data_IF_413508890648
#
_entry.id   IF_413508890648
#
_cell.length_a   1.000
_cell.length_b   1.000
_cell.length_c   1.000
_cell.angle_alpha   90.00
_cell.angle_beta   90.00
_cell.angle_gamma   90.00
#
_symmetry.space_group_name_H-M   'P 1'
#
loop_
_entity.id
_entity.type
_entity.pdbx_description
1 polymer ?
#
# COMPACT_ATOMS: atom_id res chain seq x y z
N UNK A 1 -8.65 12.48 8.60
CA UNK A 1 -8.42 11.15 7.56
C UNK A 1 -7.63 11.86 6.67
N UNK A 2 -6.31 11.65 7.06
CA UNK A 2 -5.13 11.81 6.48
C UNK A 2 -4.41 10.84 5.23
N UNK A 3 -4.82 9.55 5.34
CA UNK A 3 -4.59 8.50 4.19
C UNK A 3 -5.82 7.98 3.42
N UNK A 4 -5.53 7.74 2.25
CA UNK A 4 -6.70 7.39 1.64
C UNK A 4 -6.03 6.13 0.85
N UNK A 5 -6.34 4.63 0.91
CA UNK A 5 -5.84 3.75 -0.09
C UNK A 5 -6.59 2.77 0.02
N UNK A 6 -5.99 2.92 -2.04
CA UNK A 6 -6.70 1.57 -2.88
C UNK A 6 -5.90 0.52 -3.18
N UNK A 7 -6.65 -0.58 -2.88
CA UNK A 7 -6.47 -2.28 -3.62
C UNK A 7 -6.97 -2.89 -4.31
N UNK A 8 -6.23 -3.80 -5.31
CA UNK A 8 -6.81 -4.33 -6.12
C UNK A 8 -6.16 -5.28 -6.55
N UNK A 9 -6.46 -6.38 -7.31
CA UNK A 9 -5.75 -7.40 -7.76
C UNK A 9 -5.08 -7.00 -8.91
N UNK A 10 -3.36 -7.23 -9.23
CA UNK A 10 -2.73 -6.57 -10.40
C UNK A 10 -3.39 -7.44 -11.71
N UNK A 11 -3.26 -8.88 -11.66
CA UNK A 11 -4.26 -9.62 -12.61
C UNK A 11 -5.53 -9.70 -12.50
N UNK A 12 -6.55 -8.77 -13.88
CA UNK A 12 -7.99 -8.48 -13.88
C UNK A 12 -8.39 -7.16 -13.39
N UNK A 13 -7.53 -6.34 -12.99
CA UNK A 13 -7.19 -5.33 -12.24
C UNK A 13 -8.51 -4.57 -13.50
N UNK A 14 -9.82 -3.94 -13.61
CA UNK A 14 -10.68 -3.27 -14.09
C UNK A 14 -11.10 -2.32 -13.31
N UNK A 15 -10.57 -1.74 -11.97
CA UNK A 15 -10.96 -0.82 -11.27
C UNK A 15 -11.82 -1.17 -10.06
N UNK A 16 -11.98 -2.50 -9.73
CA UNK A 16 -13.16 -3.22 -8.94
C UNK A 16 -11.81 -3.53 -7.28
N UNK A 17 -11.66 -2.68 -6.90
CA UNK A 17 -10.37 -2.26 -5.51
C UNK A 17 -11.65 -2.21 -4.48
N UNK A 18 -10.34 -2.61 -3.33
CA UNK A 18 -11.49 -1.67 -1.89
C UNK A 18 -11.15 -0.48 -1.58
N UNK A 19 -11.01 0.33 -1.14
CA UNK A 19 -10.91 1.93 -0.86
C UNK A 19 -11.18 1.63 0.60
N UNK A 20 -10.23 2.20 1.55
CA UNK A 20 -10.11 3.07 2.67
C UNK A 20 -9.57 4.17 3.10
N UNK A 21 -9.64 4.94 4.39
CA UNK A 21 -9.29 5.83 4.48
C UNK A 21 -9.38 5.78 5.92
N UNK A 22 -7.93 6.71 6.56
CA UNK A 22 -7.00 6.21 7.86
C UNK A 22 -6.76 7.46 8.14
N UNK A 23 -6.24 7.52 9.65
CA UNK A 23 -5.70 8.67 10.54
C UNK A 23 -4.04 8.31 10.21
N UNK A 24 -3.88 7.39 10.86
CA UNK A 24 -1.96 7.00 10.88
C UNK A 24 -2.09 5.82 10.14
N UNK A 25 -0.86 5.62 9.58
CA UNK A 25 -0.13 4.71 9.26
C UNK A 25 0.31 3.70 9.48
N UNK A 26 0.08 3.15 11.00
CA UNK A 26 0.12 1.83 11.28
C UNK A 26 -1.22 1.04 11.02
N UNK A 27 -2.58 2.09 10.90
CA UNK A 27 -3.81 1.56 10.09
C UNK A 27 -3.52 1.26 8.66
N UNK A 28 -2.89 2.08 7.98
CA UNK A 28 -2.91 1.64 6.27
C UNK A 28 -2.00 0.59 6.54
N UNK A 29 -0.77 0.31 7.85
CA UNK A 29 0.15 -0.60 7.62
C UNK A 29 -0.96 -2.31 7.65
N UNK A 30 -1.98 -2.15 8.94
CA UNK A 30 -2.32 -3.61 8.96
C UNK A 30 -3.57 -3.67 7.89
N UNK A 31 -4.25 -3.12 7.16
CA UNK A 31 -5.06 -2.82 6.54
C UNK A 31 -4.46 -3.81 5.38
N UNK A 32 -3.42 -2.92 4.54
CA UNK A 32 -2.24 -3.91 3.43
C UNK A 32 -2.06 -5.34 3.58
N UNK A 33 -1.44 -5.66 5.08
CA UNK A 33 -1.11 -6.66 5.95
C UNK A 33 -2.50 -7.88 5.56
N UNK A 34 -3.52 -7.25 6.05
CA UNK A 34 -4.67 -8.46 5.72
C UNK A 34 -5.12 -8.97 4.75
N UNK A 35 -4.60 -7.66 3.94
CA UNK A 35 -5.21 -8.02 2.44
C UNK A 35 -3.90 -8.63 1.47
N UNK A 36 -2.82 -9.41 1.81
CA UNK A 36 -1.92 -9.80 1.28
C UNK A 36 -2.16 -10.65 0.48
N UNK A 37 -1.75 -10.68 -1.05
CA UNK A 37 -2.13 -11.90 -1.82
C UNK A 37 -1.54 -13.25 -1.08
N UNK A 38 -2.83 -14.02 -0.95
CA UNK A 38 -2.64 -15.55 -1.01
C UNK A 38 -1.75 -16.57 -1.90
N UNK A 39 -1.74 -16.04 -3.16
CA UNK A 39 -1.45 -16.60 -3.96
C UNK A 39 -2.31 -17.75 -4.77
N UNK A 40 -3.67 -17.61 -4.57
CA UNK A 40 -5.14 -18.55 -4.74
C UNK A 40 -5.12 -18.15 -6.20
N UNK A 41 -5.68 -16.80 -6.38
CA UNK A 41 -5.89 -15.88 -7.64
C UNK A 41 -4.66 -15.27 -8.48
N UNK A 42 -4.38 -14.21 -7.43
CA UNK A 42 -2.91 -13.36 -8.14
C UNK A 42 -2.05 -13.80 -6.82
N UNK A 43 -0.66 -13.31 -7.46
CA UNK A 43 0.84 -13.75 -6.38
C UNK A 43 0.73 -12.17 -6.05
N UNK A 44 0.18 -10.88 -6.56
CA UNK A 44 0.43 -9.68 -6.57
C UNK A 44 -0.87 -9.07 -6.40
N UNK A 45 -0.62 -7.90 -5.46
CA UNK A 45 -1.80 -6.48 -5.61
C UNK A 45 -1.09 -5.23 -5.94
N UNK A 46 -2.08 -4.57 -6.55
CA UNK A 46 -1.18 -2.95 -6.77
C UNK A 46 -1.99 -2.44 -5.70
N UNK A 47 -1.47 -1.54 -4.68
CA UNK A 47 -1.74 -0.09 -4.02
C UNK A 47 -1.47 0.95 -3.96
N UNK A 48 -2.32 1.94 -4.10
CA UNK A 48 -2.21 3.55 -4.11
C UNK A 48 -2.67 3.94 -2.87
N UNK A 49 -1.53 4.46 -2.49
CA UNK A 49 -2.10 5.31 -1.26
C UNK A 49 -1.99 7.19 -1.21
N UNK A 50 -2.72 7.83 -0.98
CA UNK A 50 -2.85 9.35 -0.83
C UNK A 50 -2.26 9.97 0.38
N UNK A 51 -1.11 10.40 0.95
CA UNK A 51 -1.57 11.43 1.61
C UNK A 51 -1.59 12.53 1.53
N UNK A 52 -2.98 13.06 2.26
CA UNK A 52 -3.63 14.44 2.05
C UNK A 52 -2.93 15.91 2.64
N UNK A 53 -2.21 15.49 3.71
CA UNK A 53 -1.59 16.11 4.40
C UNK A 53 -0.30 16.61 3.52
N UNK A 54 0.54 15.53 3.30
CA UNK A 54 2.53 16.01 1.96
C UNK A 54 1.48 16.30 0.62
N UNK A 55 -0.11 16.53 0.32
CA UNK A 55 -0.56 16.38 -1.08
C UNK A 55 0.16 15.40 -2.08
N UNK A 56 0.70 14.55 -1.65
CA UNK A 56 1.55 13.51 -2.35
C UNK A 56 0.10 12.04 -2.59
N UNK A 57 0.73 11.16 -3.65
CA UNK A 57 0.18 9.44 -3.44
C UNK A 57 1.38 9.18 -4.13
N UNK A 58 1.24 8.07 -3.78
CA UNK A 58 2.54 6.26 -4.06
C UNK A 58 1.70 5.32 -4.29
N UNK A 59 1.86 5.09 -5.56
CA UNK A 59 1.62 3.44 -6.30
C UNK A 59 2.94 2.65 -6.23
N UNK A 60 2.14 1.26 -5.83
CA UNK A 60 3.23 0.22 -5.99
C UNK A 60 2.90 -1.00 -5.82
N UNK A 61 3.18 -2.09 -6.87
CA UNK A 61 2.62 -3.80 -6.78
C UNK A 61 3.36 -4.56 -5.81
N UNK A 62 3.03 -5.09 -4.50
CA UNK A 62 3.33 -5.97 -3.94
C UNK A 62 2.87 -7.48 -3.79
N UNK A 63 4.13 -8.00 -3.83
CA UNK A 63 4.11 -9.78 -3.57
C UNK A 63 3.63 -10.03 -1.75
N UNK A 64 2.86 -11.06 -0.94
CA UNK A 64 3.24 -11.20 -0.12
C UNK A 64 4.73 -11.69 0.29
N UNK A 65 5.46 -11.83 -0.41
CA UNK A 65 6.87 -12.42 -0.06
C UNK A 65 8.01 -10.72 -0.17
N UNK A 66 7.76 -9.95 -0.89
CA UNK A 66 8.32 -8.39 -1.00
C UNK A 66 7.90 -7.36 0.78
N UNK A 67 6.59 -8.02 0.76
CA UNK A 67 6.17 -7.49 2.05
C UNK A 67 6.62 -8.46 3.46
N UNK A 68 6.94 -9.40 3.52
CA UNK A 68 8.00 -9.77 4.86
C UNK A 68 9.11 -9.42 4.52
N UNK A 69 9.77 -9.27 3.20
CA UNK A 69 11.04 -8.78 3.65
C UNK A 69 11.45 -7.12 3.39
N UNK A 70 10.48 -6.13 3.31
CA UNK A 70 10.30 -5.08 3.75
C UNK A 70 9.92 -3.63 4.30
N UNK A 71 8.23 -4.96 4.84
CA UNK A 71 7.38 -4.28 5.57
C UNK A 71 6.71 -5.04 6.60
N UNK A 72 7.25 -6.09 7.22
CA UNK A 72 6.80 -7.04 8.01
C UNK A 72 6.84 -6.30 9.09
N UNK A 73 6.85 -4.80 9.51
CA UNK A 73 6.54 -4.26 10.76
C UNK A 73 6.12 -2.51 10.45
N UNK A 74 5.30 -1.97 10.85
CA UNK A 74 5.39 -0.59 10.92
C UNK A 74 5.51 0.41 11.12
N UNK A 75 6.73 0.18 11.53
CA UNK A 75 8.24 1.23 11.47
C UNK A 75 9.21 0.74 10.59
N UNK A 76 8.97 -0.46 9.64
CA UNK A 76 10.02 -0.64 8.42
C UNK A 76 9.15 -0.05 7.34
N UNK A 77 7.33 -0.70 6.81
CA UNK A 77 6.68 0.22 6.45
C UNK A 77 6.84 2.08 6.55
N UNK A 78 6.90 1.89 7.09
CA UNK A 78 6.73 3.47 7.58
C UNK A 78 8.02 4.76 6.53
N UNK A 79 8.89 3.63 6.95
CA UNK A 79 10.46 4.28 6.18
C UNK A 79 10.39 4.16 4.52
N UNK A 80 9.75 2.76 4.13
CA UNK A 80 9.51 2.26 3.03
C UNK A 80 8.43 3.40 2.24
N UNK A 81 7.34 4.05 2.75
CA UNK A 81 6.38 4.85 2.54
C UNK A 81 6.87 6.45 2.32
N UNK A 82 7.78 6.86 2.90
CA UNK A 82 8.52 8.24 3.19
C UNK A 82 9.71 7.96 2.29
N UNK A 83 10.42 6.71 1.77
CA UNK A 83 11.44 6.93 0.67
C UNK A 83 9.98 7.11 -0.49
N UNK A 84 9.42 6.29 -0.80
CA UNK A 84 8.52 6.31 -2.62
C UNK A 84 8.09 7.71 -2.14
N UNK A 85 7.83 8.04 -1.28
CA UNK A 85 7.64 10.01 -1.31
C UNK A 85 8.16 10.71 -2.02
N UNK A 86 9.54 10.60 -1.31
CA UNK A 86 10.52 11.37 -1.39
C UNK A 86 11.15 11.64 -3.25
N UNK A 87 10.87 10.26 -3.57
CA UNK A 87 11.61 9.95 -4.88
C UNK A 87 10.43 10.80 -5.95
N UNK A 88 9.50 11.02 -5.92
CA UNK A 88 8.39 11.45 -6.36
C UNK A 88 8.15 13.30 -6.39
N UNK A 89 9.07 13.54 -5.51
CA UNK A 89 9.19 15.02 -5.30
C UNK A 89 10.89 15.44 -6.16
N UNK A 90 11.77 14.81 -6.49
CA UNK A 90 13.09 14.82 -7.33
C UNK A 90 12.84 15.31 -8.29
#
# INVERSE_FOLDING_TARGET
MRYQVFMEEEEGADGTGELANFDHLDEVWEFIRSRLPTGVFSDRRLVWVKDREAAGDVSFSLTAELWAEHCETPLAFARCFKMFLTFKHT
#
